data_IF_720918706080
#
_entry.id   IF_720918706080
#
_cell.length_a   1.000
_cell.length_b   1.000
_cell.length_c   1.000
_cell.angle_alpha   90.00
_cell.angle_beta   90.00
_cell.angle_gamma   90.00
#
_symmetry.space_group_name_H-M   'P 1'
#
loop_
_entity.id
_entity.type
_entity.pdbx_description
1 polymer ?
#
# COMPACT_ATOMS: atom_id res chain seq x y z
N UNK A 1 -44.53 6.08 19.24
CA UNK A 1 -43.47 5.94 19.47
C UNK A 1 -43.02 7.25 20.02
N UNK A 2 -42.04 7.24 21.58
CA UNK A 2 -41.38 8.43 21.89
C UNK A 2 -40.49 8.75 20.95
N UNK A 3 -39.64 9.92 21.14
CA UNK A 3 -38.94 10.66 20.74
C UNK A 3 -37.15 9.72 20.60
N UNK A 4 -37.52 9.46 21.43
CA UNK A 4 -36.12 8.18 21.85
C UNK A 4 -35.97 6.60 21.31
N UNK A 5 -37.35 6.13 20.43
CA UNK A 5 -37.21 5.05 20.27
C UNK A 5 -36.71 4.68 18.54
N UNK A 6 -37.29 6.61 17.81
CA UNK A 6 -36.95 6.69 16.58
C UNK A 6 -35.75 6.96 16.63
N UNK A 7 -34.63 7.47 18.14
CA UNK A 7 -33.51 7.87 18.06
C UNK A 7 -32.42 6.89 17.56
N UNK A 8 -32.99 5.90 18.36
CA UNK A 8 -32.28 3.92 19.13
C UNK A 8 -32.29 3.46 17.40
N UNK A 9 -33.68 3.80 17.18
CA UNK A 9 -33.93 2.99 15.52
C UNK A 9 -32.97 3.48 14.32
N UNK A 10 -32.53 4.78 14.57
CA UNK A 10 -31.97 5.71 13.59
C UNK A 10 -29.95 5.27 13.59
N UNK A 11 -29.43 4.86 15.12
CA UNK A 11 -28.59 4.73 15.58
C UNK A 11 -28.35 3.47 15.22
N UNK A 12 -29.06 2.84 14.87
CA UNK A 12 -28.80 1.15 14.80
C UNK A 12 -28.49 1.18 12.97
N UNK A 13 -29.38 1.78 12.66
CA UNK A 13 -28.93 1.44 10.98
C UNK A 13 -28.26 2.16 10.66
N UNK A 14 -27.50 3.55 11.36
CA UNK A 14 -26.08 3.79 10.78
C UNK A 14 -25.07 2.86 11.27
N UNK A 15 -24.93 2.67 12.39
CA UNK A 15 -24.11 1.40 12.77
C UNK A 15 -24.12 -0.19 11.51
N UNK A 16 -25.12 -0.36 11.18
CA UNK A 16 -25.14 -1.37 9.99
C UNK A 16 -24.77 -0.79 8.48
N UNK A 17 -25.07 0.68 8.41
CA UNK A 17 -24.41 1.04 7.49
C UNK A 17 -22.77 1.00 7.37
N UNK A 18 -22.12 1.78 8.63
CA UNK A 18 -20.98 1.67 8.67
C UNK A 18 -20.04 -0.19 8.10
N UNK A 19 -21.22 -1.30 9.51
CA UNK A 19 -20.43 -2.90 8.88
C UNK A 19 -20.44 -3.01 7.89
N UNK A 20 -21.40 -2.77 6.54
CA UNK A 20 -21.58 -2.26 5.45
C UNK A 20 -20.66 -2.17 4.56
N UNK A 21 -20.09 -0.76 4.99
CA UNK A 21 -19.56 -0.23 3.97
C UNK A 21 -17.99 -0.99 4.52
N UNK A 22 -17.60 -1.51 5.64
CA UNK A 22 -16.28 -2.47 6.11
C UNK A 22 -16.64 -3.72 4.87
N UNK A 23 -17.47 -4.31 5.25
CA UNK A 23 -17.18 -5.36 4.69
C UNK A 23 -17.03 -4.87 2.78
N UNK A 24 -17.45 -4.52 2.69
CA UNK A 24 -18.09 -3.88 1.25
C UNK A 24 -15.89 -3.39 0.31
N UNK A 25 -15.35 -3.04 1.45
CA UNK A 25 -14.35 -2.81 1.26
C UNK A 25 -13.45 -3.89 1.16
N UNK A 26 -13.83 -4.64 1.96
CA UNK A 26 -13.38 -6.08 2.21
C UNK A 26 -13.45 -7.05 1.05
N UNK A 27 -14.46 -6.92 0.74
CA UNK A 27 -14.62 -7.57 -0.99
C UNK A 27 -14.50 -6.73 -2.17
N UNK A 28 -13.73 -5.68 -2.15
CA UNK A 28 -13.05 -4.79 -3.28
C UNK A 28 -11.99 -5.62 -3.10
N UNK A 29 -11.36 -5.58 -1.94
CA UNK A 29 -9.89 -5.96 -1.74
C UNK A 29 -10.17 -7.74 -2.10
N UNK A 30 -10.89 -8.28 -2.15
CA UNK A 30 -10.61 -9.67 -2.06
C UNK A 30 -10.97 -9.51 -4.22
N UNK A 31 -11.91 -9.01 -4.43
CA UNK A 31 -12.56 -9.01 -6.06
C UNK A 31 -11.03 -9.15 -7.01
N UNK A 32 -10.16 -7.44 -6.54
CA UNK A 32 -9.10 -7.21 -6.72
C UNK A 32 -8.02 -8.41 -6.84
N UNK A 33 -8.33 -9.11 -6.38
CA UNK A 33 -6.93 -10.47 -6.04
C UNK A 33 -7.39 -11.89 -7.20
N UNK A 34 -8.99 -12.28 -6.76
CA UNK A 34 -9.87 -13.43 -7.71
C UNK A 34 -9.10 -12.87 -9.05
N UNK A 35 -9.66 -11.33 -9.84
CA UNK A 35 -9.66 -11.22 -11.14
C UNK A 35 -8.19 -11.02 -12.15
N UNK A 36 -7.33 -11.15 -10.80
CA UNK A 36 -5.62 -11.59 -11.23
C UNK A 36 -5.38 -12.73 -11.37
N UNK A 37 -6.45 -13.63 -10.45
CA UNK A 37 -5.79 -14.90 -10.01
C UNK A 37 -6.51 -15.80 -11.18
N UNK A 38 -7.41 -16.15 -12.05
CA UNK A 38 -8.03 -17.00 -12.78
C UNK A 38 -7.26 -16.97 -14.59
N UNK A 39 -6.38 -16.87 -14.73
CA UNK A 39 -5.59 -17.27 -15.27
C UNK A 39 -3.53 -17.75 -15.22
N UNK A 40 -3.33 -17.70 -13.97
CA UNK A 40 -2.22 -17.53 -13.67
C UNK A 40 -1.64 -18.80 -12.89
N UNK A 41 -0.94 -19.28 -13.17
CA UNK A 41 -0.29 -20.35 -12.15
C UNK A 41 0.23 -20.14 -11.04
N UNK A 42 0.20 -20.77 -9.97
CA UNK A 42 0.04 -20.45 -8.11
C UNK A 42 1.86 -20.08 -8.02
N UNK A 43 2.83 -19.85 -8.92
CA UNK A 43 3.92 -19.24 -8.88
C UNK A 43 3.98 -18.07 -9.08
N UNK A 44 2.64 -17.07 -9.37
CA UNK A 44 2.11 -15.37 -9.93
C UNK A 44 1.82 -15.22 -8.64
N UNK A 45 1.12 -15.89 -8.14
CA UNK A 45 0.45 -15.19 -6.90
C UNK A 45 1.15 -15.22 -5.71
N UNK A 46 2.55 -16.17 -5.17
CA UNK A 46 3.46 -16.19 -4.50
C UNK A 46 4.99 -14.37 -4.35
N UNK A 47 4.43 -14.18 -6.35
CA UNK A 47 5.37 -13.53 -6.67
C UNK A 47 4.95 -11.76 -6.39
N UNK A 48 3.72 -11.91 -6.31
CA UNK A 48 2.39 -10.91 -6.08
C UNK A 48 2.46 -10.33 -4.86
N UNK A 49 2.51 -11.66 -4.01
CA UNK A 49 2.45 -11.49 -2.53
C UNK A 49 3.83 -10.95 -2.37
N UNK A 50 4.58 -11.83 -2.92
CA UNK A 50 6.45 -11.39 -2.66
C UNK A 50 6.64 -9.63 -2.38
N UNK A 51 5.76 -9.17 -3.91
CA UNK A 51 6.52 -7.70 -3.80
C UNK A 51 5.91 -7.04 -3.21
N UNK A 52 4.40 -7.24 -2.59
CA UNK A 52 3.76 -6.19 -1.76
C UNK A 52 4.86 -6.32 -0.33
N UNK A 53 5.06 -7.28 0.16
CA UNK A 53 5.90 -7.24 0.86
C UNK A 53 6.67 -6.67 0.93
N UNK A 54 7.89 -6.51 -0.57
CA UNK A 54 9.21 -6.20 -0.15
C UNK A 54 8.74 -4.81 -0.50
N UNK A 55 7.89 -3.93 -0.80
CA UNK A 55 7.44 -2.69 -0.98
C UNK A 55 7.41 -2.51 0.60
N UNK A 56 6.86 -2.54 1.87
CA UNK A 56 6.41 -2.26 2.87
C UNK A 56 7.82 -1.95 3.77
N UNK A 57 9.30 -3.09 3.15
CA UNK A 57 9.60 -2.95 4.00
C UNK A 57 11.08 -1.95 3.20
N UNK A 58 10.55 -1.81 1.93
CA UNK A 58 11.21 -0.61 1.44
C UNK A 58 10.82 0.45 1.81
N UNK A 59 9.33 0.93 2.16
CA UNK A 59 9.04 2.13 2.62
C UNK A 59 9.81 2.33 4.05
N UNK A 60 9.53 1.21 4.76
CA UNK A 60 10.52 1.58 6.41
C UNK A 60 11.56 2.31 6.11
N UNK A 61 12.21 1.33 5.25
CA UNK A 61 14.02 1.82 4.87
C UNK A 61 14.21 3.47 4.73
N UNK A 62 13.55 3.50 3.74
CA UNK A 62 13.37 5.01 3.10
C UNK A 62 13.16 5.97 3.77
N UNK A 63 11.83 5.66 4.71
CA UNK A 63 11.95 6.47 5.68
C UNK A 63 12.82 6.70 6.42
N UNK A 64 13.20 5.58 7.14
CA UNK A 64 14.62 5.50 8.44
C UNK A 64 15.56 6.15 7.45
N UNK A 65 16.37 5.78 6.65
CA UNK A 65 17.38 6.25 5.45
C UNK A 65 17.45 8.14 5.07
N UNK A 66 16.05 8.64 5.15
CA UNK A 66 16.07 9.99 4.75
C UNK A 66 16.36 9.75 3.27
N UNK A 67 16.17 8.66 2.43
CA UNK A 67 17.16 8.81 1.26
C UNK A 67 16.67 7.64 0.17
N UNK A 68 16.48 7.99 -0.92
CA UNK A 68 15.78 6.65 -1.69
C UNK A 68 16.58 7.15 -3.05
N UNK A 69 17.64 5.60 -3.53
CA UNK A 69 18.16 5.28 -5.08
C UNK A 69 18.00 3.87 -4.79
N UNK A 70 18.01 3.95 -6.13
CA UNK A 70 18.03 2.21 -7.33
C UNK A 70 19.32 1.65 -6.21
N UNK A 71 20.26 1.68 -6.47
CA UNK A 71 21.66 1.35 -5.71
C UNK A 71 21.74 1.23 -4.23
N UNK A 72 21.15 2.06 -3.83
CA UNK A 72 20.72 1.53 -2.30
C UNK A 72 19.54 0.66 -1.99
N UNK A 73 18.71 0.69 -3.18
CA UNK A 73 17.84 -0.33 -2.59
C UNK A 73 17.88 -1.55 -2.73
N UNK A 74 18.95 -1.75 -3.85
CA UNK A 74 19.74 -2.84 -4.80
C UNK A 74 20.64 -3.58 -3.90
N UNK A 75 21.82 -3.01 -3.15
CA UNK A 75 22.39 -3.10 -1.83
C UNK A 75 22.06 -3.93 -0.58
N UNK A 76 20.69 -2.75 -0.26
CA UNK A 76 19.78 -3.25 1.17
C UNK A 76 18.97 -4.64 0.92
N UNK A 77 18.25 -4.87 -0.29
CA UNK A 77 17.38 -6.01 -0.67
C UNK A 77 17.93 -6.95 -1.56
N UNK A 78 19.32 -6.70 -1.63
CA UNK A 78 19.58 -8.26 -2.96
C UNK A 78 18.89 -7.72 -4.34
N UNK A 79 18.33 -7.04 -4.71
CA UNK A 79 17.45 -7.02 -5.67
C UNK A 79 18.44 -6.67 -7.34
N UNK A 80 17.62 -6.68 -8.36
CA UNK A 80 17.90 -6.32 -9.62
C UNK A 80 17.42 -5.15 -10.17
N UNK A 81 18.10 -4.34 -10.78
CA UNK A 81 17.99 -2.65 -11.08
C UNK A 81 16.82 -2.69 -11.57
N UNK A 82 16.09 -3.76 -12.59
CA UNK A 82 14.36 -3.22 -12.64
C UNK A 82 13.57 -3.58 -11.28
N UNK A 83 13.54 -4.28 -10.36
CA UNK A 83 12.99 -4.77 -9.16
C UNK A 83 12.92 -3.17 -8.40
N UNK A 84 14.29 -2.53 -8.41
CA UNK A 84 14.82 -1.52 -7.55
C UNK A 84 14.20 -0.21 -8.11
N UNK A 85 13.93 -0.10 -9.75
CA UNK A 85 13.34 0.79 -10.38
C UNK A 85 12.06 0.87 -10.14
N UNK A 86 11.85 -0.12 -10.36
CA UNK A 86 10.08 -0.32 -9.83
C UNK A 86 9.52 -0.04 -8.38
N UNK A 87 10.21 -0.34 -7.35
CA UNK A 87 9.83 -0.27 -6.19
C UNK A 87 10.32 1.41 -5.61
N UNK A 88 11.24 1.88 -6.68
CA UNK A 88 11.07 3.19 -6.66
C UNK A 88 9.86 4.03 -7.51
N UNK A 89 9.29 3.80 -8.39
CA UNK A 89 8.37 4.00 -8.86
C UNK A 89 7.11 4.14 -8.37
N UNK A 90 7.16 2.56 -7.12
CA UNK A 90 5.97 2.69 -6.46
C UNK A 90 5.79 3.46 -5.29
N UNK A 91 7.07 3.86 -4.88
CA UNK A 91 7.23 4.87 -3.80
C UNK A 91 6.82 6.58 -3.70
N UNK A 92 7.33 6.54 -5.34
CA UNK A 92 6.88 7.96 -6.00
C UNK A 92 5.32 7.92 -5.98
N UNK A 93 5.17 6.95 -6.97
CA UNK A 93 3.54 7.24 -7.02
C UNK A 93 2.45 7.06 -5.93
N UNK A 94 2.59 6.53 -4.36
CA UNK A 94 2.48 6.70 -3.42
C UNK A 94 2.93 7.65 -2.51
N UNK A 95 3.31 8.69 -3.17
CA UNK A 95 3.81 9.54 -2.27
C UNK A 95 5.21 10.06 -0.93
N UNK A 96 5.35 8.92 -1.11
CA UNK A 96 6.90 8.69 -0.02
C UNK A 96 7.93 9.21 -0.23
N UNK A 97 7.80 9.70 -1.52
CA UNK A 97 9.51 10.10 -2.27
C UNK A 97 9.37 11.35 -3.34
N UNK A 98 10.03 12.26 -3.65
CA UNK A 98 9.64 13.11 -4.54
C UNK A 98 10.09 12.83 -5.54
N UNK A 99 10.00 13.71 -6.41
CA UNK A 99 9.93 13.60 -8.20
C UNK A 99 11.99 13.24 -8.42
N UNK A 100 12.36 12.89 -8.91
CA UNK A 100 13.54 13.03 -9.83
C UNK A 100 14.20 14.08 -9.90
N UNK A 101 15.39 14.41 -9.02
CA UNK A 101 16.29 15.73 -9.20
C UNK A 101 17.31 14.92 -9.78
N UNK A 102 17.49 14.74 -10.89
CA UNK A 102 18.48 14.57 -11.55
C UNK A 102 19.39 12.99 -11.14
N UNK A 103 20.85 13.27 -11.06
CA UNK A 103 21.32 12.30 -10.77
C UNK A 103 21.78 12.34 -9.09
N UNK A 104 20.74 12.82 -8.49
CA UNK A 104 20.42 12.73 -7.05
C UNK A 104 19.70 11.90 -6.28
N UNK A 105 20.67 11.29 -5.49
CA UNK A 105 19.10 10.45 -4.53
C UNK A 105 17.72 11.49 -3.97
N UNK A 106 16.49 10.69 -4.27
CA UNK A 106 15.28 10.90 -3.95
C UNK A 106 15.04 11.51 -2.67
N UNK A 107 14.76 13.13 -2.45
CA UNK A 107 14.39 13.14 -0.85
C UNK A 107 13.32 12.07 -0.41
N UNK A 108 12.94 12.04 0.83
CA UNK A 108 11.71 11.42 1.47
C UNK A 108 11.12 12.52 1.89
N UNK A 109 9.63 12.29 1.74
CA UNK A 109 8.59 13.38 2.27
C UNK A 109 7.90 13.12 2.72
N UNK A 110 8.31 11.79 3.42
CA UNK A 110 6.92 11.10 4.19
C UNK A 110 8.48 11.59 5.84
N UNK A 111 8.36 12.17 6.65
CA UNK A 111 8.27 12.52 8.00
C UNK A 111 7.92 11.97 9.02
N UNK A 112 8.58 11.28 9.99
CA UNK A 112 7.97 10.28 11.14
C UNK A 112 7.76 11.23 11.89
N UNK A 113 6.71 11.92 12.36
CA UNK A 113 6.26 13.11 13.04
C UNK A 113 6.23 12.67 14.29
N UNK A 114 7.44 12.37 15.17
CA UNK A 114 7.96 12.31 16.83
C UNK A 114 6.74 13.05 17.51
#
# INVERSE_FOLDING_TARGET
MTNYELLCEKIENLEQLVIDFKSLAEDIKKSNLTEILHGSTPIIADQILSEDLMYADALKFVVEHKSASISLLQKKFGIGYQRASMLISKLETRGAIGPVNGSMPRKVLLFKSR
#
